data_IF_523914501025
#
_entry.id   IF_523914501025
#
_cell.length_a   1.000
_cell.length_b   1.000
_cell.length_c   1.000
_cell.angle_alpha   90.00
_cell.angle_beta   90.00
_cell.angle_gamma   90.00
#
_symmetry.space_group_name_H-M   'P 1'
#
loop_
_entity.id
_entity.type
_entity.pdbx_description
1 polymer ?
#
# COMPACT_ATOMS: atom_id res chain seq x y z
N UNK A 1 17.75 -17.69 -3.72
CA UNK A 1 16.96 -16.74 -3.18
C UNK A 1 16.19 -15.58 -4.21
N UNK A 2 14.90 -15.78 -4.59
CA UNK A 2 14.34 -15.22 -5.03
C UNK A 2 13.36 -14.15 -5.46
N UNK A 3 13.70 -13.01 -5.22
CA UNK A 3 12.87 -11.79 -5.41
C UNK A 3 12.00 -11.99 -6.52
N UNK A 4 10.44 -12.28 -6.14
CA UNK A 4 9.64 -12.32 -6.94
C UNK A 4 8.87 -11.05 -7.28
N UNK A 5 9.66 -10.10 -8.46
CA UNK A 5 8.86 -8.95 -9.05
C UNK A 5 7.24 -9.62 -9.27
N UNK A 6 6.08 -8.72 -8.91
CA UNK A 6 4.85 -8.68 -8.97
C UNK A 6 4.23 -7.76 -9.53
N UNK A 7 4.30 -7.49 -11.18
CA UNK A 7 3.77 -6.54 -11.76
C UNK A 7 1.71 -6.01 -11.35
N UNK A 8 2.17 -4.85 -10.86
CA UNK A 8 0.77 -4.43 -10.47
C UNK A 8 0.21 -3.33 -11.13
N UNK A 9 -0.64 -3.44 -12.12
CA UNK A 9 -0.91 -2.41 -12.86
C UNK A 9 -1.41 -1.02 -12.44
N UNK A 10 -1.11 -0.14 -13.03
CA UNK A 10 -1.60 1.57 -12.11
C UNK A 10 -3.10 1.51 -12.16
N UNK A 11 -3.60 1.98 -10.38
CA UNK A 11 -4.47 1.93 -10.25
C UNK A 11 -4.69 3.66 -10.72
N UNK A 12 -5.60 4.12 -11.82
CA UNK A 12 -6.04 4.94 -12.31
C UNK A 12 -6.18 6.33 -11.03
N UNK A 13 -5.45 7.83 -11.21
CA UNK A 13 -5.87 8.44 -10.58
C UNK A 13 -7.20 9.23 -10.19
N UNK A 14 -8.25 9.07 -9.11
CA UNK A 14 -9.37 9.69 -9.41
C UNK A 14 -8.93 10.99 -9.83
N UNK A 15 -9.82 11.40 -11.00
CA UNK A 15 -9.86 13.02 -11.20
C UNK A 15 -10.87 13.38 -10.57
N UNK A 16 -10.94 14.40 -9.78
CA UNK A 16 -11.79 15.19 -8.73
C UNK A 16 -12.73 15.15 -9.97
N UNK A 17 -14.42 15.13 -9.56
CA UNK A 17 -15.46 15.81 -10.28
C UNK A 17 -15.91 16.61 -9.19
N UNK A 18 -16.08 18.00 -9.72
CA UNK A 18 -16.86 18.98 -9.16
C UNK A 18 -16.54 19.33 -7.73
N UNK A 19 -16.30 21.19 -8.44
CA UNK A 19 -16.07 21.93 -7.12
C UNK A 19 -17.69 21.86 -6.65
N UNK A 20 -17.59 22.43 -5.90
CA UNK A 20 -18.48 22.45 -4.71
C UNK A 20 -18.47 21.86 -3.31
N UNK A 21 -18.15 22.96 -2.50
CA UNK A 21 -17.53 22.91 -0.65
C UNK A 21 -18.07 22.06 -0.19
N UNK A 22 -18.43 20.64 -0.27
CA UNK A 22 -19.51 20.50 0.93
C UNK A 22 -18.47 18.96 1.06
N UNK A 23 -17.46 18.84 1.92
CA UNK A 23 -16.66 17.60 2.40
C UNK A 23 -18.31 16.85 3.10
N UNK A 24 -18.39 16.02 2.78
CA UNK A 24 -19.95 15.06 3.16
C UNK A 24 -18.95 14.34 4.36
N UNK A 25 -20.03 14.40 4.78
CA UNK A 25 -19.32 14.22 6.37
C UNK A 25 -19.04 12.40 6.21
N UNK A 26 -20.41 12.01 5.20
CA UNK A 26 -20.56 10.89 4.85
C UNK A 26 -19.15 9.86 4.40
N UNK A 27 -18.13 10.77 3.66
CA UNK A 27 -16.75 10.00 3.17
C UNK A 27 -15.63 10.23 4.05
N UNK A 28 -15.72 10.67 5.07
CA UNK A 28 -14.55 10.67 6.17
C UNK A 28 -15.22 9.80 6.91
N UNK A 29 -15.91 9.52 7.41
CA UNK A 29 -16.51 8.36 8.36
C UNK A 29 -15.96 6.77 7.52
N UNK A 30 -16.45 6.73 5.91
CA UNK A 30 -16.19 5.31 5.65
C UNK A 30 -14.70 5.71 5.13
N UNK A 31 -13.87 6.42 5.26
CA UNK A 31 -12.23 6.30 5.14
C UNK A 31 -11.74 5.88 6.68
N UNK A 32 -12.10 6.89 7.85
CA UNK A 32 -11.93 6.30 8.92
C UNK A 32 -12.08 4.32 9.56
N UNK A 33 -13.47 4.25 8.94
CA UNK A 33 -13.91 2.94 9.03
C UNK A 33 -12.91 1.76 8.46
N UNK A 34 -12.56 2.13 7.00
CA UNK A 34 -11.61 1.76 6.18
C UNK A 34 -9.91 1.51 7.20
N UNK A 35 -9.69 2.74 7.82
CA UNK A 35 -7.94 2.49 8.28
C UNK A 35 -8.94 1.42 9.66
N UNK A 36 -9.84 1.78 10.33
CA UNK A 36 -10.08 1.01 11.80
C UNK A 36 -10.15 -0.73 10.98
N UNK A 37 -10.64 -1.04 9.83
CA UNK A 37 -10.76 -2.25 9.60
C UNK A 37 -9.80 -2.48 8.91
N UNK A 38 -8.37 -2.00 8.59
CA UNK A 38 -6.99 -2.25 7.42
C UNK A 38 -6.64 -3.74 8.16
N UNK A 39 -6.09 -3.50 9.74
CA UNK A 39 -5.07 -4.50 10.24
C UNK A 39 -6.06 -5.66 10.50
N UNK A 40 -7.35 -5.50 10.56
CA UNK A 40 -8.25 -6.62 10.63
C UNK A 40 -8.26 -7.80 9.07
N UNK A 41 -8.15 -6.56 7.84
CA UNK A 41 -8.32 -7.19 7.10
C UNK A 41 -7.19 -7.87 6.29
N UNK A 42 -6.05 -7.43 6.63
CA UNK A 42 -4.57 -7.73 6.60
C UNK A 42 -4.45 -8.83 7.22
N UNK A 43 -4.80 -9.14 8.31
CA UNK A 43 -4.82 -10.15 9.18
C UNK A 43 -5.56 -11.43 8.56
N UNK A 44 -6.46 -11.11 7.97
CA UNK A 44 -7.19 -11.94 7.22
C UNK A 44 -6.66 -13.04 5.73
N UNK A 45 -5.15 -12.19 5.28
CA UNK A 45 -4.66 -12.51 4.18
C UNK A 45 -3.35 -12.88 4.62
N UNK A 46 -2.57 -12.33 5.41
CA UNK A 46 -1.86 -12.14 6.07
C UNK A 46 -1.54 -12.52 7.64
N UNK A 47 -2.30 -13.26 8.21
CA UNK A 47 -2.12 -13.52 10.29
C UNK A 47 -1.01 -13.08 10.98
N UNK A 48 0.08 -12.72 10.53
CA UNK A 48 1.31 -12.68 11.45
C UNK A 48 1.90 -11.48 10.51
N UNK A 49 1.51 -10.50 9.96
CA UNK A 49 1.51 -9.28 9.43
C UNK A 49 1.74 -8.45 10.46
N UNK A 50 3.18 -7.33 10.60
CA UNK A 50 3.32 -6.68 12.01
C UNK A 50 3.21 -5.22 11.17
N UNK A 51 4.76 -5.43 10.32
CA UNK A 51 4.98 -4.26 9.27
C UNK A 51 5.38 -5.03 7.88
N UNK A 52 5.16 -3.81 6.70
CA UNK A 52 4.55 -3.88 5.56
C UNK A 52 5.44 -2.81 4.77
N UNK A 53 6.57 -3.42 3.95
CA UNK A 53 7.06 -2.25 3.47
C UNK A 53 6.58 -2.15 2.12
N UNK A 54 6.08 -1.39 1.22
CA UNK A 54 5.73 -1.04 -0.20
C UNK A 54 6.71 0.16 -0.79
N UNK A 55 7.64 -0.67 -1.59
CA UNK A 55 8.27 0.07 -2.52
C UNK A 55 7.85 -0.14 -4.10
N UNK A 56 7.52 1.51 -4.42
CA UNK A 56 7.45 1.31 -6.18
C UNK A 56 8.59 1.14 -6.66
N UNK A 57 8.52 0.02 -7.72
CA UNK A 57 9.79 -0.21 -8.91
C UNK A 57 9.26 0.39 -9.85
N UNK A 58 10.05 1.51 -10.73
CA UNK A 58 9.98 1.94 -11.65
C UNK A 58 10.10 0.55 -12.81
N UNK A 59 9.09 -0.15 -13.71
CA UNK A 59 9.11 -0.89 -14.80
C UNK A 59 9.25 0.31 -16.06
N UNK A 60 10.38 0.07 -16.82
CA UNK A 60 10.40 0.75 -17.74
C UNK A 60 9.80 0.02 -18.69
N UNK A 61 8.48 0.69 -18.56
CA UNK A 61 7.14 0.37 -19.70
C UNK A 61 7.28 1.78 -21.10
N UNK A 62 7.78 1.15 -21.99
CA UNK A 62 7.62 2.16 -23.27
C UNK A 62 6.65 3.00 -23.77
N UNK A 63 5.39 2.94 -23.35
CA UNK A 63 4.11 3.49 -23.71
C UNK A 63 3.98 4.83 -22.25
N UNK A 64 3.77 5.90 -22.60
CA UNK A 64 3.09 7.02 -21.62
C UNK A 64 2.20 6.67 -20.37
N UNK A 65 1.89 5.48 -20.20
CA UNK A 65 1.36 5.32 -18.72
C UNK A 65 2.17 4.53 -17.90
N UNK A 66 2.82 5.30 -17.23
CA UNK A 66 4.08 4.53 -16.26
C UNK A 66 3.30 3.92 -15.37
N UNK A 67 3.11 1.98 -15.54
CA UNK A 67 2.44 0.85 -15.04
C UNK A 67 3.59 0.83 -13.88
N UNK A 68 3.26 1.49 -12.47
CA UNK A 68 4.62 1.46 -11.08
C UNK A 68 4.08 -0.19 -10.63
N UNK A 69 4.92 -0.63 -10.85
CA UNK A 69 4.90 -1.89 -10.08
C UNK A 69 5.36 -1.77 -8.72
N UNK A 70 4.92 -2.23 -7.81
CA UNK A 70 5.54 -2.12 -6.15
C UNK A 70 5.78 -3.95 -5.87
N UNK A 71 6.55 -3.62 -4.80
CA UNK A 71 7.59 -4.69 -3.77
C UNK A 71 6.69 -4.61 -2.65
N UNK A 72 6.52 -5.75 -2.45
CA UNK A 72 6.01 -5.52 -0.99
C UNK A 72 6.85 -6.57 0.32
N UNK A 73 7.62 -5.73 1.06
CA UNK A 73 7.96 -6.88 2.52
C UNK A 73 7.32 -6.37 3.80
N UNK A 74 6.94 -7.72 3.99
CA UNK A 74 5.80 -7.85 5.17
C UNK A 74 6.48 -9.06 6.07
N UNK A 75 6.89 -8.07 7.32
CA UNK A 75 7.41 -8.59 8.52
C UNK A 75 6.58 -8.90 9.49
N UNK A 76 6.79 -10.00 9.74
CA UNK A 76 6.26 -10.18 11.40
C UNK A 76 6.85 -9.48 12.42
N UNK A 77 6.27 -9.44 13.75
CA UNK A 77 6.79 -8.79 15.18
C UNK A 77 7.97 -9.25 15.11
N UNK A 78 8.34 -10.17 15.23
CA UNK A 78 10.08 -10.74 15.19
C UNK A 78 11.17 -10.27 13.87
N UNK A 79 10.40 -9.11 12.99
CA UNK A 79 11.18 -8.94 11.62
C UNK A 79 11.30 -9.58 10.85
N UNK A 80 10.79 -10.99 10.77
CA UNK A 80 10.94 -11.81 9.45
C UNK A 80 9.70 -11.66 8.61
N UNK A 81 10.55 -11.93 7.52
CA UNK A 81 9.37 -11.57 6.04
C UNK A 81 9.03 -12.95 6.35
N UNK A 82 7.76 -12.89 5.80
CA UNK A 82 6.58 -13.77 5.47
C UNK A 82 6.59 -14.04 3.80
N UNK A 83 6.18 -15.35 3.82
CA UNK A 83 6.52 -15.74 2.33
C UNK A 83 4.84 -15.21 1.90
N UNK A 84 4.32 -14.70 1.30
CA UNK A 84 3.60 -14.16 0.24
C UNK A 84 2.85 -15.29 -0.82
N UNK A 85 1.38 -15.61 -0.81
CA UNK A 85 0.72 -16.10 -2.23
C UNK A 85 0.86 -15.12 -2.83
N UNK A 86 0.74 -15.53 -4.69
CA UNK A 86 1.27 -14.64 -5.61
C UNK A 86 -0.12 -13.33 -5.58
N UNK A 87 -0.93 -13.53 -5.30
CA UNK A 87 -2.02 -12.95 -5.24
C UNK A 87 -2.03 -11.18 -3.77
N UNK A 88 -1.17 -11.95 -3.39
CA UNK A 88 -2.23 -10.96 -1.74
C UNK A 88 -0.93 -9.91 -1.78
N UNK A 89 -0.27 -9.76 -2.11
CA UNK A 89 0.77 -8.50 -2.04
C UNK A 89 -0.20 -7.29 -3.24
N UNK A 90 -0.35 -7.77 -4.35
CA UNK A 90 -1.57 -6.88 -4.50
C UNK A 90 -2.80 -6.51 -4.09
N UNK A 91 -3.50 -7.38 -3.33
CA UNK A 91 -4.61 -7.26 -2.43
C UNK A 91 -4.05 -6.67 -1.39
N UNK A 92 -2.47 -6.43 -0.92
CA UNK A 92 -2.41 -5.57 0.57
C UNK A 92 -2.11 -3.88 0.01
N UNK A 93 -1.30 -3.51 -1.48
CA UNK A 93 -1.22 -2.51 -1.70
C UNK A 93 -2.23 -2.17 -2.03
N UNK A 94 -3.56 -2.93 -2.63
CA UNK A 94 -5.40 -2.11 -3.17
C UNK A 94 -5.45 -1.90 -1.81
N UNK A 95 -5.39 -2.26 -0.39
CA UNK A 95 -6.12 -2.04 0.50
C UNK A 95 -5.19 -1.08 1.56
N UNK A 96 -3.83 -0.69 1.61
CA UNK A 96 -3.01 0.44 1.55
C UNK A 96 -3.35 1.46 1.49
N UNK A 97 -3.49 1.51 -0.35
CA UNK A 97 -3.75 2.50 -1.18
C UNK A 97 -5.57 3.43 -0.65
N UNK A 98 -6.55 2.32 -0.55
CA UNK A 98 -7.39 2.48 -0.59
C UNK A 98 -8.18 3.00 1.09
N UNK A 99 -7.23 2.65 1.78
CA UNK A 99 -7.13 3.36 3.72
C UNK A 99 -6.39 4.58 3.39
N UNK A 100 -5.25 4.76 3.23
CA UNK A 100 -4.74 5.63 2.96
C UNK A 100 -4.31 6.30 1.64
N UNK A 101 -5.55 7.11 0.74
CA UNK A 101 -5.31 8.10 -0.61
C UNK A 101 -4.24 8.76 -0.12
N UNK A 102 -4.28 9.61 1.09
CA UNK A 102 -2.77 11.06 0.98
C UNK A 102 -2.19 10.76 1.01
N UNK A 103 -1.21 9.11 0.98
CA UNK A 103 0.02 9.08 0.78
C UNK A 103 0.93 8.75 -0.25
N UNK A 104 2.31 9.16 -0.35
CA UNK A 104 2.55 9.70 -1.70
C UNK A 104 3.23 7.80 -2.13
N UNK A 105 2.18 7.06 -2.84
CA UNK A 105 3.03 5.68 -3.01
C UNK A 105 4.30 6.00 -4.15
N UNK A 106 4.36 7.19 -4.77
CA UNK A 106 5.71 7.53 -5.65
C UNK A 106 7.25 7.08 -4.51
N UNK A 107 6.59 6.86 -3.78
CA UNK A 107 7.98 6.74 -2.55
C UNK A 107 7.38 4.96 -2.05
N UNK A 108 9.10 4.79 -1.24
CA UNK A 108 8.82 3.87 -0.29
C UNK A 108 7.86 4.09 0.98
N UNK A 109 6.90 3.54 1.02
CA UNK A 109 6.24 3.62 2.34
C UNK A 109 6.39 2.27 3.31
N UNK A 110 6.13 2.75 4.74
CA UNK A 110 5.82 1.59 5.65
C UNK A 110 4.48 1.75 6.20
N UNK A 111 3.91 0.88 6.76
CA UNK A 111 2.73 0.22 7.41
C UNK A 111 2.81 -0.32 8.23
N UNK A 112 2.36 -0.23 9.34
CA UNK A 112 2.37 -0.86 10.72
C UNK A 112 1.12 -1.01 11.49
N UNK A 113 0.98 -2.08 11.87
CA UNK A 113 -0.13 -2.80 12.10
C UNK A 113 -0.83 -2.01 13.78
N UNK A 114 0.65 -1.85 14.75
CA UNK A 114 0.19 -1.52 15.85
C UNK A 114 -0.46 0.42 15.69
N UNK A 115 0.25 0.91 14.77
CA UNK A 115 -0.08 2.22 14.61
C UNK A 115 -1.45 2.69 13.66
N UNK A 116 -1.55 1.71 12.85
CA UNK A 116 -2.80 1.48 11.61
C UNK A 116 -2.49 2.68 10.57
N UNK A 117 -0.97 3.12 10.88
CA UNK A 117 -0.59 4.67 10.11
C UNK A 117 0.66 4.21 8.43
N UNK A 118 0.10 5.03 7.65
CA UNK A 118 1.33 4.81 6.39
C UNK A 118 2.02 5.83 7.04
N UNK A 119 3.60 5.37 7.14
CA UNK A 119 4.77 6.35 7.23
C UNK A 119 5.65 6.20 6.13
N UNK A 120 6.59 7.48 6.05
CA UNK A 120 7.39 6.94 5.12
C UNK A 120 8.34 6.28 5.18
N UNK A 121 8.83 5.21 4.59
CA UNK A 121 9.69 4.05 4.90
C UNK A 121 11.08 4.85 5.57
N UNK A 122 12.03 4.48 6.27
CA UNK A 122 13.02 5.28 6.60
C UNK A 122 14.18 5.12 5.21
N UNK A 123 14.48 5.91 4.40
CA UNK A 123 14.91 6.00 3.03
C UNK A 123 16.28 4.96 3.36
N UNK A 124 16.05 3.86 2.78
CA UNK A 124 17.29 3.05 2.13
C UNK A 124 18.09 4.42 1.09
N UNK A 125 18.68 5.01 2.05
CA UNK A 125 20.39 5.34 0.93
C UNK A 125 20.35 4.01 0.72
N UNK A 126 20.42 4.10 -0.17
CA UNK A 126 21.44 3.35 -1.25
C UNK A 126 23.04 2.77 -0.73
N UNK A 127 24.19 1.84 -1.03
CA UNK A 127 24.87 2.59 -2.02
C UNK A 127 25.10 2.55 -3.37
#
# INVERSE_FOLDING_TARGET
MSEVPVQIPGVRPWLPIGESGHVCRSSGHRRQRRRRQLAWRIRQIAPRADLINVCPVETASTTQDVDRTYTLKVLDAQGTMLTLGCDVPTRIVSLLQSAHPEADWSRPVSWRADAEAVTPAPGGEGP
#
